data_IF_903068436855
#
_entry.id   IF_903068436855
#
_cell.length_a   1.000
_cell.length_b   1.000
_cell.length_c   1.000
_cell.angle_alpha   90.00
_cell.angle_beta   90.00
_cell.angle_gamma   90.00
#
_symmetry.space_group_name_H-M   'P 1'
#
loop_
_entity.id
_entity.type
_entity.pdbx_description
1 polymer ?
#
# COMPACT_ATOMS: atom_id res chain seq x y z
N UNK A 1 -0.06 10.97 24.65
CA UNK A 1 -1.22 11.20 24.58
C UNK A 1 -1.17 12.27 23.20
N UNK A 2 -0.50 13.24 23.08
CA UNK A 2 -0.56 14.77 22.19
C UNK A 2 0.07 13.91 20.93
N UNK A 3 1.04 12.75 20.60
CA UNK A 3 1.99 12.60 19.02
C UNK A 3 0.42 11.54 18.74
N UNK A 4 0.01 11.30 19.45
CA UNK A 4 -1.15 9.73 19.25
C UNK A 4 -2.16 10.32 18.66
N UNK A 5 -2.51 11.57 19.34
CA UNK A 5 -4.16 12.52 18.66
C UNK A 5 -4.02 12.69 17.31
N UNK A 6 -2.56 13.12 16.99
CA UNK A 6 -1.58 14.04 15.74
C UNK A 6 -1.95 12.96 14.71
N UNK A 7 -1.39 11.47 15.16
CA UNK A 7 -1.73 10.17 14.47
C UNK A 7 -3.31 9.76 13.86
N UNK A 8 -3.70 10.12 14.80
CA UNK A 8 -5.26 9.51 14.49
C UNK A 8 -5.97 10.88 13.65
N UNK A 9 -5.73 12.09 13.85
CA UNK A 9 -6.18 12.90 13.32
C UNK A 9 -5.53 12.80 11.98
N UNK A 10 -4.29 12.42 11.24
CA UNK A 10 -4.02 12.52 10.29
C UNK A 10 -4.63 11.48 9.51
N UNK A 11 -4.45 10.14 10.25
CA UNK A 11 -5.06 8.88 9.65
C UNK A 11 -6.76 9.11 9.04
N UNK A 12 -7.74 10.05 10.43
CA UNK A 12 -8.68 10.02 9.94
C UNK A 12 -9.14 11.55 9.05
N UNK A 13 -7.75 12.45 8.93
CA UNK A 13 -8.06 13.03 7.62
C UNK A 13 -7.54 12.47 5.91
N UNK A 14 -6.87 11.11 6.19
CA UNK A 14 -6.87 10.19 4.72
C UNK A 14 -7.79 9.12 4.61
N UNK A 15 -8.92 9.21 5.69
CA UNK A 15 -10.05 8.32 5.46
C UNK A 15 -10.91 8.87 4.06
N UNK A 16 -11.62 10.25 4.66
CA UNK A 16 -12.20 11.07 3.40
C UNK A 16 -11.49 11.10 1.96
N UNK A 17 -10.58 11.13 2.33
CA UNK A 17 -9.59 11.08 0.99
C UNK A 17 -10.16 10.24 -0.21
N UNK A 18 -9.60 9.21 0.53
CA UNK A 18 -9.43 7.37 0.00
C UNK A 18 -10.95 7.65 -0.70
N UNK A 19 -12.01 7.43 0.21
CA UNK A 19 -13.58 7.83 -0.06
C UNK A 19 -13.70 8.74 -1.26
N UNK A 20 -13.23 9.75 -1.32
CA UNK A 20 -13.45 10.51 -2.53
C UNK A 20 -12.84 10.31 -3.98
N UNK A 21 -11.44 9.89 -3.32
CA UNK A 21 -10.68 9.48 -4.46
C UNK A 21 -11.50 8.03 -5.76
N UNK A 22 -12.09 7.08 -4.40
CA UNK A 22 -12.49 6.05 -5.30
C UNK A 22 -13.94 5.68 -5.50
N UNK A 23 -14.87 6.98 -5.02
CA UNK A 23 -15.88 7.79 -5.99
C UNK A 23 -15.42 8.76 -7.41
N UNK A 24 -14.19 9.36 -7.33
CA UNK A 24 -13.95 9.67 -8.34
C UNK A 24 -13.21 8.89 -9.62
N UNK A 25 -12.41 7.85 -8.94
CA UNK A 25 -12.08 7.18 -9.84
C UNK A 25 -13.23 6.55 -10.61
N UNK A 26 -14.23 6.09 -9.97
CA UNK A 26 -15.64 5.33 -11.20
C UNK A 26 -15.84 6.84 -11.92
N UNK A 27 -15.66 7.91 -11.58
CA UNK A 27 -16.35 8.79 -12.97
C UNK A 27 -14.91 8.93 -13.96
N UNK A 28 -13.85 8.74 -12.84
CA UNK A 28 -12.26 9.18 -14.71
C UNK A 28 -12.67 8.11 -15.45
N UNK A 29 -13.47 8.10 -16.64
CA UNK A 29 -13.37 7.33 -17.21
C UNK A 29 -11.49 7.05 -17.93
N UNK A 30 -10.93 5.87 -17.90
CA UNK A 30 -9.31 5.68 -17.95
C UNK A 30 -8.75 6.43 -18.47
N UNK A 31 -9.38 7.46 -19.70
CA UNK A 31 -8.16 7.95 -20.69
C UNK A 31 -8.50 9.06 -20.53
N UNK A 32 -9.03 9.94 -19.26
CA UNK A 32 -9.52 11.62 -18.98
C UNK A 32 -8.10 12.16 -17.77
N UNK A 33 -7.41 11.53 -17.60
CA UNK A 33 -6.49 11.82 -16.88
C UNK A 33 -5.24 12.24 -17.48
N UNK A 34 -5.39 13.82 -17.27
CA UNK A 34 -3.79 14.21 -18.63
C UNK A 34 -2.56 13.34 -18.20
N UNK A 35 -2.05 13.19 -19.58
CA UNK A 35 -0.73 12.63 -19.56
C UNK A 35 0.70 12.93 -18.29
N UNK A 36 0.68 14.45 -18.17
CA UNK A 36 1.18 14.98 -17.44
C UNK A 36 0.95 15.15 -15.83
N UNK A 37 -0.37 14.58 -15.48
CA UNK A 37 -0.70 14.10 -14.32
C UNK A 37 -0.45 12.83 -14.03
N UNK A 38 -0.86 12.42 -14.85
CA UNK A 38 -0.13 10.10 -14.68
C UNK A 38 1.42 10.76 -14.85
N UNK A 39 2.04 11.28 -15.20
CA UNK A 39 3.41 11.36 -15.02
C UNK A 39 4.12 11.92 -14.17
N UNK A 40 3.35 13.01 -13.10
CA UNK A 40 3.50 13.75 -11.80
C UNK A 40 2.96 13.28 -10.83
N UNK A 41 2.21 11.97 -11.22
CA UNK A 41 1.37 10.98 -9.91
C UNK A 41 2.93 9.88 -10.08
N UNK A 42 3.18 9.72 -11.29
CA UNK A 42 4.39 8.59 -11.00
C UNK A 42 5.33 9.47 -10.64
N UNK A 43 5.80 10.15 -10.87
CA UNK A 43 6.86 11.13 -10.27
C UNK A 43 7.10 11.49 -8.54
N UNK A 44 5.56 11.70 -8.26
CA UNK A 44 5.66 11.81 -6.76
C UNK A 44 5.13 10.22 -5.90
N UNK A 45 4.77 9.89 -6.96
CA UNK A 45 4.78 8.05 -6.00
C UNK A 45 5.91 7.98 -5.82
N UNK A 46 6.95 8.31 -6.96
CA UNK A 46 7.98 7.16 -7.18
C UNK A 46 9.34 7.94 -5.87
N UNK A 47 8.70 9.13 -5.72
CA UNK A 47 9.84 10.08 -4.60
C UNK A 47 8.99 9.84 -2.80
N UNK A 48 7.79 9.53 -2.95
CA UNK A 48 7.00 8.55 -1.57
C UNK A 48 7.48 7.28 -1.44
N UNK A 49 7.43 6.79 -2.08
CA UNK A 49 8.08 5.17 -2.47
C UNK A 49 9.85 5.25 -2.24
N UNK A 50 10.33 6.03 -2.58
CA UNK A 50 12.12 6.37 -1.77
C UNK A 50 12.18 6.71 -1.25
N UNK A 51 11.15 7.49 -0.15
CA UNK A 51 11.63 8.47 1.26
C UNK A 51 10.96 8.10 2.48
N UNK A 52 9.37 7.76 2.23
CA UNK A 52 9.08 7.51 3.09
C UNK A 52 7.62 7.00 3.64
N UNK A 53 7.03 6.23 2.92
CA UNK A 53 5.95 5.66 3.14
C UNK A 53 6.43 4.41 2.34
N UNK A 54 7.36 3.54 2.27
CA UNK A 54 7.67 2.71 2.03
C UNK A 54 7.51 1.35 3.11
N UNK A 55 7.45 1.76 4.09
CA UNK A 55 7.22 0.77 5.09
C UNK A 55 5.65 0.93 5.31
N UNK A 56 4.59 1.88 4.74
CA UNK A 56 3.25 1.74 5.06
C UNK A 56 2.61 1.04 4.01
N UNK A 57 3.47 1.49 2.70
CA UNK A 57 2.95 0.52 1.77
C UNK A 57 3.52 -1.25 2.06
N UNK A 58 4.61 -1.13 2.58
CA UNK A 58 4.79 -3.14 3.03
C UNK A 58 3.77 -3.28 3.96
N UNK A 59 3.42 -2.83 4.85
CA UNK A 59 2.33 -3.29 5.93
C UNK A 59 0.90 -3.55 5.21
N UNK A 60 0.34 -2.11 4.07
CA UNK A 60 -0.66 -2.80 3.34
C UNK A 60 -0.46 -3.84 2.69
N UNK A 61 0.87 -4.07 1.60
CA UNK A 61 0.62 -5.18 1.17
C UNK A 61 0.50 -6.45 2.06
N UNK A 62 1.12 -6.56 3.23
CA UNK A 62 0.89 -7.43 3.93
C UNK A 62 -0.74 -7.96 4.62
N UNK A 63 -1.17 -6.62 5.09
CA UNK A 63 -2.61 -6.95 5.20
C UNK A 63 -3.53 -7.53 3.56
N UNK A 64 -3.14 -6.93 2.71
CA UNK A 64 -3.96 -7.54 1.54
C UNK A 64 -3.17 -9.04 0.95
N UNK A 65 -2.20 -9.16 1.66
CA UNK A 65 -1.43 -10.70 1.58
C UNK A 65 -2.90 -12.12 2.31
N UNK A 66 -2.84 -11.30 4.00
CA UNK A 66 -4.36 -11.57 4.03
C UNK A 66 -5.27 -11.96 3.96
N UNK A 67 -6.34 -11.14 3.01
CA UNK A 67 -7.26 -11.42 2.29
C UNK A 67 -6.94 -12.22 0.88
N UNK A 68 -5.45 -12.76 0.46
CA UNK A 68 -5.60 -13.69 -0.54
C UNK A 68 -4.95 -14.99 0.34
N UNK A 69 -4.54 -14.97 1.27
CA UNK A 69 -4.90 -16.15 2.10
C UNK A 69 -5.71 -16.80 2.32
N UNK A 70 -7.10 -16.36 2.65
CA UNK A 70 -8.10 -16.31 3.17
C UNK A 70 -9.18 -17.33 1.73
N UNK A 71 -8.62 -16.59 0.48
CA UNK A 71 -8.97 -16.77 -0.72
C UNK A 71 -8.40 -18.31 -0.94
N UNK A 72 -7.24 -18.48 -0.27
CA UNK A 72 -6.53 -19.54 -1.32
C UNK A 72 -5.85 -19.11 -2.58
N UNK A 73 -5.54 -18.02 -2.53
CA UNK A 73 -5.01 -17.32 -3.81
C UNK A 73 -3.32 -17.27 -3.61
N UNK A 74 -2.93 -18.32 -3.73
CA UNK A 74 -0.89 -18.78 -3.35
C UNK A 74 -0.50 -17.51 -3.99
N UNK A 75 -0.72 -17.92 -5.30
CA UNK A 75 0.30 -16.93 -6.04
C UNK A 75 -0.14 -15.45 -5.68
N UNK A 76 -0.72 -14.69 -5.74
CA UNK A 76 -1.25 -13.26 -5.20
C UNK A 76 -0.40 -13.33 -3.76
N UNK A 77 -0.53 -14.41 -2.58
CA UNK A 77 -0.46 -13.92 -1.46
C UNK A 77 1.41 -14.40 -1.58
N UNK A 78 1.77 -15.10 -1.96
CA UNK A 78 3.41 -14.87 -2.35
C UNK A 78 3.95 -13.68 -2.97
N UNK A 79 2.99 -12.73 -4.31
CA UNK A 79 3.70 -11.74 -4.98
C UNK A 79 3.23 -10.81 -3.69
N UNK A 80 2.52 -10.79 -2.82
CA UNK A 80 2.20 -9.50 -1.90
C UNK A 80 3.30 -9.76 -0.87
N UNK A 81 3.35 -10.90 -0.65
CA UNK A 81 4.59 -11.35 0.84
C UNK A 81 6.39 -10.92 0.72
N UNK A 82 6.27 -11.53 -0.92
CA UNK A 82 7.72 -10.80 -1.54
C UNK A 82 7.63 -9.12 -1.33
N UNK A 83 6.65 -8.57 -2.25
CA UNK A 83 6.74 -6.88 -2.06
C UNK A 83 7.10 -5.96 -0.59
N UNK A 84 6.68 -6.98 0.43
CA UNK A 84 6.49 -6.54 1.72
C UNK A 84 7.60 -6.87 1.79
N UNK A 85 8.72 -7.96 1.65
CA UNK A 85 9.47 -7.99 2.38
C UNK A 85 10.76 -7.39 2.04
N UNK A 86 10.72 -6.79 0.44
CA UNK A 86 11.42 -5.86 -0.42
C UNK A 86 11.56 -4.67 0.11
N UNK A 87 9.91 -4.09 -0.05
CA UNK A 87 9.64 -2.75 0.85
C UNK A 87 10.35 -2.84 2.51
N UNK A 88 10.35 -3.34 3.33
CA UNK A 88 10.93 -3.92 4.44
C UNK A 88 11.93 -5.25 4.96
N UNK A 89 12.82 -5.21 4.66
CA UNK A 89 13.86 -5.96 4.79
C UNK A 89 14.10 -6.28 6.45
N UNK A 90 13.86 -5.02 7.07
CA UNK A 90 14.09 -5.30 8.49
C UNK A 90 13.20 -5.94 9.35
N UNK A 91 12.06 -5.79 8.71
CA UNK A 91 10.83 -6.76 9.32
C UNK A 91 10.75 -7.70 9.83
N UNK A 92 10.92 -8.75 10.58
CA UNK A 92 11.22 -9.75 11.11
C UNK A 92 10.18 -10.72 10.87
N UNK A 93 8.98 -10.33 11.03
CA UNK A 93 7.46 -10.58 10.65
C UNK A 93 7.24 -10.36 9.88
N UNK A 94 7.44 -10.27 8.75
CA UNK A 94 7.47 -10.54 7.43
C UNK A 94 7.87 -11.60 6.63
N UNK A 95 9.40 -11.87 7.29
CA UNK A 95 9.93 -12.66 6.75
C UNK A 95 9.45 -14.39 7.78
N UNK A 96 9.08 -14.19 8.92
CA UNK A 96 8.68 -15.16 9.57
C UNK A 96 6.97 -16.15 8.85
N UNK A 97 6.41 -14.84 8.29
CA UNK A 97 5.08 -15.50 7.39
C UNK A 97 5.59 -15.85 6.15
N UNK A 98 6.17 -15.03 5.55
CA UNK A 98 7.18 -15.16 4.17
C UNK A 98 7.23 -16.77 4.22
N UNK A 99 8.07 -16.76 5.36
CA UNK A 99 9.16 -18.24 4.80
C UNK A 99 8.15 -19.51 4.86
N UNK A 100 7.33 -19.51 5.40
CA UNK A 100 6.64 -20.69 5.92
C UNK A 100 6.04 -21.00 4.31
N UNK A 101 5.74 -19.97 3.60
CA UNK A 101 5.00 -19.93 1.97
C UNK A 101 5.74 -19.64 0.66
N UNK A 102 7.10 -19.55 0.90
CA UNK A 102 8.01 -19.19 0.18
C UNK A 102 9.13 -20.39 0.18
N UNK A 103 9.00 -21.40 0.71
CA UNK A 103 9.84 -22.53 0.65
C UNK A 103 9.25 -23.61 0.19
#
# INVERSE_FOLDING_TARGET
MKPVLALIFILAAFVPLKLKMEAACDRIAPGSLSIGLREQIGQSAFIAVLGGFRSVIADLLFIDAYSAWERTDWTYLLLRLRQATELQPRAILFWEIAGWHMA
#
